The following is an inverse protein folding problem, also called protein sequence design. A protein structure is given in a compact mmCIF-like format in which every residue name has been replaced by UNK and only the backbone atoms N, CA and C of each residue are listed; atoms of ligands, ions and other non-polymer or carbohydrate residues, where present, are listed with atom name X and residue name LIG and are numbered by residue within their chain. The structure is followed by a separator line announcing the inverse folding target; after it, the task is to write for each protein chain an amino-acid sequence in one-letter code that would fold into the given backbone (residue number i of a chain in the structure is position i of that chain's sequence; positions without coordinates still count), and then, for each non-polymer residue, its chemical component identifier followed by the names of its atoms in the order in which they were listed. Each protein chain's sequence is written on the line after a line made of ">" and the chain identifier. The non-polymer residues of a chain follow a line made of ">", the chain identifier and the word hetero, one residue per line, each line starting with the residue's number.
data_IF_482197306582
#
_entry.id   IF_482197306582
#
_cell.length_a   1.000
_cell.length_b   1.000
_cell.length_c   1.000
_cell.angle_alpha   90.00
_cell.angle_beta   90.00
_cell.angle_gamma   90.00
#
_symmetry.space_group_name_H-M   'P 1'
#
loop_
_entity.id
_entity.type
_entity.pdbx_description
1 polymer ?
#
# COMPACT_ATOMS: atom_id res chain seq x y z
N UNK A 1 -54.60 27.26 -2.59
CA UNK A 1 -55.42 26.72 -2.10
C UNK A 1 -55.65 25.37 -1.40
N UNK A 2 -56.43 25.48 -0.27
CA UNK A 2 -56.32 24.36 0.53
C UNK A 2 -57.54 23.48 0.62
N UNK A 3 -58.00 22.33 1.11
CA UNK A 3 -58.05 21.33 2.05
C UNK A 3 -58.37 20.36 1.57
N UNK A 4 -58.36 18.91 2.33
CA UNK A 4 -59.12 18.41 3.95
C UNK A 4 -58.43 17.36 4.39
N UNK A 5 -57.20 17.06 5.00
CA UNK A 5 -57.75 16.35 6.54
C UNK A 5 -58.43 15.38 6.61
N UNK A 6 -58.47 14.46 6.67
CA UNK A 6 -59.60 13.43 7.43
C UNK A 6 -58.38 12.70 8.83
N UNK A 7 -58.97 11.92 9.95
CA UNK A 7 -58.45 11.76 10.90
C UNK A 7 -58.93 10.19 11.15
N UNK A 8 -58.13 9.70 11.79
CA UNK A 8 -58.71 8.09 12.18
C UNK A 8 -57.42 7.61 13.17
N UNK A 9 -57.47 8.12 14.66
CA UNK A 9 -58.04 7.48 15.80
C UNK A 9 -57.30 6.15 16.32
N UNK A 10 -57.16 6.27 17.77
CA UNK A 10 -56.36 5.09 17.95
C UNK A 10 -57.04 4.15 19.08
N UNK A 11 -56.73 2.85 19.49
CA UNK A 11 -56.93 2.04 20.08
C UNK A 11 -56.55 0.84 19.98
N UNK A 12 -55.66 0.14 21.36
CA UNK A 12 -55.51 0.13 22.44
C UNK A 12 -54.53 -0.94 23.18
N UNK A 13 -53.66 -0.97 24.21
CA UNK A 13 -53.16 -1.67 25.03
C UNK A 13 -53.40 -3.24 25.00
N UNK A 14 -52.21 -4.36 25.41
CA UNK A 14 -52.32 -5.64 26.01
C UNK A 14 -51.39 -6.10 26.37
N UNK A 15 -51.20 -6.18 27.76
CA UNK A 15 -50.01 -6.76 28.24
C UNK A 15 -50.43 -8.15 28.36
N UNK A 16 -49.47 -8.53 28.48
CA UNK A 16 -49.54 -10.40 28.91
C UNK A 16 -48.58 -11.27 28.85
N UNK A 17 -47.92 -11.45 30.33
CA UNK A 17 -46.77 -11.97 30.81
C UNK A 17 -46.83 -13.35 31.21
N UNK A 18 -46.01 -14.48 30.77
CA UNK A 18 -45.76 -15.70 31.49
C UNK A 18 -45.05 -16.83 30.74
N UNK A 19 -44.21 -17.22 31.04
CA UNK A 19 -42.71 -18.14 31.06
C UNK A 19 -42.79 -19.58 30.41
N UNK A 20 -41.55 -19.66 29.98
CA UNK A 20 -41.12 -21.20 30.25
C UNK A 20 -40.52 -21.74 29.10
N UNK A 21 -39.31 -22.04 29.29
CA UNK A 21 -37.77 -22.49 29.27
C UNK A 21 -37.61 -23.70 28.05
N UNK A 22 -36.88 -23.15 27.06
CA UNK A 22 -35.82 -24.50 26.27
C UNK A 22 -34.55 -23.78 25.96
N UNK A 23 -33.36 -24.22 27.13
CA UNK A 23 -32.29 -23.77 26.63
C UNK A 23 -31.83 -24.85 25.42
N UNK A 24 -31.37 -24.00 24.38
CA UNK A 24 -30.41 -24.97 23.35
C UNK A 24 -28.89 -24.94 24.08
N UNK A 25 -28.23 -26.00 23.95
CA UNK A 25 -26.88 -25.86 24.11
C UNK A 25 -25.92 -25.48 22.71
N UNK A 26 -24.92 -24.65 23.26
CA UNK A 26 -24.23 -23.92 22.26
C UNK A 26 -23.18 -25.36 21.66
N UNK A 27 -23.09 -26.04 20.06
CA UNK A 27 -22.24 -26.73 20.01
C UNK A 27 -21.16 -25.66 20.20
N UNK A 28 -20.12 -25.98 21.27
CA UNK A 28 -18.79 -25.78 21.18
C UNK A 28 -18.28 -27.01 20.64
N UNK A 29 -17.40 -26.37 19.36
CA UNK A 29 -16.98 -27.28 18.73
C UNK A 29 -15.61 -27.49 18.89
N UNK A 30 -14.76 -28.33 18.87
CA UNK A 30 -13.28 -28.69 19.52
C UNK A 30 -12.21 -26.91 18.37
N UNK A 31 -11.98 -26.15 19.71
CA UNK A 31 -11.02 -25.49 18.86
C UNK A 31 -9.39 -26.49 18.50
N UNK A 32 -9.52 -26.84 17.31
CA UNK A 32 -8.41 -27.46 16.71
C UNK A 32 -7.23 -26.10 16.73
N UNK A 33 -5.69 -25.72 17.22
CA UNK A 33 -5.09 -24.95 16.62
C UNK A 33 -4.76 -25.67 15.33
N UNK A 34 -4.82 -24.87 14.68
CA UNK A 34 -4.84 -24.92 12.39
C UNK A 34 -3.28 -24.62 12.75
N UNK A 35 -2.25 -25.76 12.30
CA UNK A 35 -0.71 -25.28 12.36
C UNK A 35 -0.89 -23.84 10.86
N UNK A 36 -0.65 -22.60 11.20
CA UNK A 36 -0.88 -21.61 10.48
C UNK A 36 0.53 -21.77 9.64
N UNK A 37 0.22 -22.56 8.60
CA UNK A 37 1.29 -22.49 7.49
C UNK A 37 0.79 -21.48 7.21
N UNK A 38 2.03 -20.10 6.77
CA UNK A 38 1.75 -18.90 6.46
C UNK A 38 2.03 -19.49 4.50
N UNK A 39 1.01 -19.46 4.27
CA UNK A 39 1.17 -19.69 2.52
C UNK A 39 1.53 -18.38 2.20
N UNK A 40 2.50 -18.48 1.25
CA UNK A 40 2.77 -16.86 0.94
C UNK A 40 2.14 -16.45 -0.27
N UNK A 41 0.83 -16.13 0.30
CA UNK A 41 -0.30 -15.71 -0.98
C UNK A 41 0.35 -14.45 -1.70
N UNK A 42 0.71 -15.14 -3.50
CA UNK A 42 1.18 -14.23 -4.32
C UNK A 42 -0.32 -13.21 -4.22
N UNK A 43 -0.27 -11.59 -4.40
CA UNK A 43 -1.20 -10.48 -4.35
C UNK A 43 -1.25 -11.06 -5.83
N UNK A 44 -2.94 -11.02 -5.80
CA UNK A 44 -3.67 -11.18 -7.40
C UNK A 44 -3.48 -9.92 -8.48
N UNK A 45 -2.47 -8.87 -7.47
CA UNK A 45 -2.32 -7.97 -8.76
C UNK A 45 -0.63 -7.95 -8.87
N UNK A 46 0.15 -8.98 -8.96
CA UNK A 46 1.68 -9.25 -8.99
C UNK A 46 2.15 -8.42 -8.20
N UNK A 47 1.89 -7.64 -6.70
CA UNK A 47 2.62 -7.36 -5.58
C UNK A 47 3.92 -8.15 -5.21
N UNK A 48 4.63 -7.58 -4.71
CA UNK A 48 5.79 -8.66 -3.81
C UNK A 48 5.10 -8.26 -2.27
N UNK A 49 4.45 -9.76 -1.69
CA UNK A 49 4.02 -9.10 0.39
C UNK A 49 5.50 -8.83 0.95
N UNK A 50 5.40 -8.56 2.14
CA UNK A 50 6.18 -8.30 2.89
C UNK A 50 6.08 -8.28 4.19
N UNK A 51 6.83 -8.47 5.30
CA UNK A 51 6.72 -8.19 6.77
C UNK A 51 6.66 -6.47 6.98
N UNK A 52 5.69 -5.80 7.44
CA UNK A 52 5.58 -4.85 7.25
C UNK A 52 6.65 -3.85 8.05
N UNK A 53 6.82 -2.88 7.84
CA UNK A 53 8.45 -1.97 8.64
C UNK A 53 7.78 -0.82 9.21
N UNK A 54 8.60 0.16 9.77
CA UNK A 54 8.19 0.84 10.30
C UNK A 54 8.07 2.14 9.30
N UNK A 55 7.10 3.26 9.79
CA UNK A 55 6.43 4.32 8.87
C UNK A 55 8.02 5.48 9.44
N UNK A 56 8.44 5.71 7.31
CA UNK A 56 9.05 6.72 7.73
C UNK A 56 9.33 7.49 6.50
N UNK A 57 9.35 9.08 6.59
CA UNK A 57 9.26 10.00 5.66
C UNK A 57 10.46 10.90 5.91
N UNK A 58 10.92 11.56 4.38
CA UNK A 58 11.61 12.44 4.51
C UNK A 58 11.52 13.80 3.18
N UNK A 59 12.12 14.74 3.95
CA UNK A 59 11.34 15.96 3.02
C UNK A 59 12.58 16.60 2.81
N UNK A 60 13.61 16.93 1.33
CA UNK A 60 14.13 17.48 1.30
C UNK A 60 13.86 18.44 0.08
N UNK A 61 15.35 19.67 -0.36
CA UNK A 61 15.42 20.41 -1.14
C UNK A 61 16.32 19.71 -1.67
N UNK A 62 16.37 19.53 -3.08
CA UNK A 62 17.52 19.55 -4.20
C UNK A 62 17.42 20.54 -5.41
N UNK A 63 18.41 20.79 -5.43
CA UNK A 63 18.91 21.85 -6.07
C UNK A 63 19.38 21.20 -7.49
N UNK A 64 19.84 22.05 -8.88
CA UNK A 64 20.43 21.18 -9.78
C UNK A 64 21.62 20.49 -9.84
N UNK A 65 22.55 20.58 -8.72
CA UNK A 65 23.08 19.63 -8.51
C UNK A 65 22.55 18.32 -8.25
N UNK A 66 21.56 17.97 -8.11
CA UNK A 66 20.98 17.05 -7.89
C UNK A 66 21.79 16.43 -6.55
N UNK A 67 21.07 14.98 -6.29
CA UNK A 67 21.37 14.36 -4.56
C UNK A 67 20.86 13.16 -4.25
N UNK A 68 20.86 12.44 -2.73
CA UNK A 68 20.45 11.40 -2.89
C UNK A 68 19.27 11.25 -1.58
N UNK A 69 17.95 11.04 -1.66
CA UNK A 69 17.27 11.20 -0.53
C UNK A 69 16.92 9.39 -0.48
N UNK A 70 17.14 9.41 1.14
CA UNK A 70 17.40 7.95 1.85
C UNK A 70 15.65 7.74 2.72
N UNK A 71 15.19 6.86 2.33
CA UNK A 71 13.87 6.72 3.36
C UNK A 71 13.58 5.10 3.72
N UNK A 72 13.71 4.91 4.72
CA UNK A 72 13.46 3.50 5.29
C UNK A 72 14.87 2.42 4.69
N UNK A 73 14.87 1.71 4.04
CA UNK A 73 15.86 0.89 3.12
C UNK A 73 15.57 1.09 1.84
N UNK A 74 14.83 2.28 1.19
CA UNK A 74 14.56 3.02 -0.12
C UNK A 74 15.78 4.30 -0.30
N UNK A 75 16.33 4.12 -1.49
CA UNK A 75 16.80 5.29 -2.02
C UNK A 75 16.87 5.67 -3.39
N UNK A 76 16.43 6.60 -3.04
CA UNK A 76 16.04 7.32 -4.74
C UNK A 76 17.53 8.41 -4.97
N UNK A 77 18.12 8.40 -6.20
CA UNK A 77 19.17 9.36 -6.73
C UNK A 77 19.03 9.75 -7.60
N UNK A 78 19.17 11.34 -7.94
CA UNK A 78 18.95 12.47 -8.54
C UNK A 78 20.34 13.15 -9.20
N UNK A 79 20.59 12.69 -10.74
CA UNK A 79 21.72 13.32 -10.97
C UNK A 79 21.43 14.79 -10.89
N UNK A 80 23.11 15.44 -11.21
CA UNK A 80 22.76 16.78 -11.79
C UNK A 80 21.93 17.39 -13.17
N UNK A 81 21.72 18.17 -12.78
CA UNK A 81 20.63 18.86 -13.68
C UNK A 81 18.83 18.47 -14.16
N UNK A 82 18.78 17.38 -13.45
CA UNK A 82 17.35 16.60 -13.03
C UNK A 82 16.37 18.12 -13.05
N UNK A 83 16.51 18.69 -12.31
CA UNK A 83 16.15 20.28 -11.67
C UNK A 83 16.21 21.40 -12.03
N UNK A 84 15.85 22.55 -13.16
CA UNK A 84 16.85 23.82 -13.00
C UNK A 84 16.61 24.69 -12.06
N UNK A 85 15.61 24.38 -10.88
CA UNK A 85 15.27 25.48 -9.63
C UNK A 85 15.40 24.15 -8.30
N UNK A 86 15.36 24.65 -7.10
CA UNK A 86 15.85 24.07 -5.78
C UNK A 86 14.03 23.30 -6.00
N UNK A 87 13.84 22.22 -5.58
CA UNK A 87 12.60 21.43 -5.58
C UNK A 87 12.60 20.64 -4.53
N UNK A 88 11.17 20.92 -3.59
CA UNK A 88 11.05 20.12 -2.35
C UNK A 88 10.44 19.01 -2.76
N UNK A 89 10.95 18.15 -2.24
CA UNK A 89 10.70 16.70 -2.36
C UNK A 89 10.19 15.90 -1.19
N UNK A 90 9.11 15.43 -0.96
CA UNK A 90 9.01 14.35 0.03
C UNK A 90 8.61 13.02 -0.51
N UNK A 91 9.38 12.23 0.39
CA UNK A 91 9.25 10.51 -0.06
C UNK A 91 8.78 10.15 1.50
N UNK A 92 7.36 9.14 0.85
CA UNK A 92 7.04 8.94 2.45
C UNK A 92 6.87 7.41 1.99
N UNK A 93 7.43 6.24 3.23
CA UNK A 93 7.53 4.52 3.00
C UNK A 93 6.48 4.38 3.74
N UNK A 94 5.39 3.80 3.50
CA UNK A 94 4.19 3.75 5.15
C UNK A 94 4.60 2.31 5.02
N UNK A 95 4.02 2.01 6.50
CA UNK A 95 3.91 1.14 7.24
C UNK A 95 2.74 0.32 7.19
N UNK A 96 2.88 -0.99 5.81
CA UNK A 96 2.18 -1.87 5.42
C UNK A 96 2.63 -3.33 4.94
N UNK A 97 1.99 -3.94 4.45
CA UNK A 97 2.59 -5.40 3.96
C UNK A 97 3.51 -5.72 2.74
N UNK A 98 3.38 -4.39 2.33
CA UNK A 98 4.16 -4.06 0.54
C UNK A 98 5.43 -3.22 1.27
N UNK A 99 6.41 -3.23 -0.04
CA UNK A 99 7.07 -2.43 0.03
C UNK A 99 6.92 -1.42 -1.03
N UNK A 100 6.33 -0.03 -0.17
CA UNK A 100 6.02 0.89 -1.65
C UNK A 100 6.83 2.12 -0.58
N UNK A 101 6.55 3.43 -1.70
CA UNK A 101 7.21 4.47 -1.74
C UNK A 101 6.13 5.42 -2.72
N UNK A 102 5.79 6.54 -1.45
CA UNK A 102 5.30 7.70 -2.31
C UNK A 102 6.15 8.87 -2.14
N UNK A 103 6.19 9.72 -3.92
CA UNK A 103 6.67 10.89 -3.64
C UNK A 103 5.94 11.98 -3.99
N UNK A 104 6.32 13.07 -3.60
CA UNK A 104 5.83 14.22 -3.59
C UNK A 104 6.28 15.52 -4.25
N UNK A 105 6.33 16.36 -4.96
CA UNK A 105 5.01 16.40 -5.70
C UNK A 105 4.57 15.45 -7.03
N UNK A 106 3.49 14.62 -6.64
CA UNK A 106 2.91 13.57 -7.71
C UNK A 106 3.22 14.09 -9.02
N UNK A 107 2.95 13.51 -10.10
CA UNK A 107 3.54 13.86 -11.28
C UNK A 107 4.35 14.80 -11.53
N UNK A 108 5.47 14.80 -10.97
CA UNK A 108 6.16 16.08 -11.41
C UNK A 108 7.35 15.12 -12.06
N UNK A 109 7.34 15.23 -13.57
CA UNK A 109 8.36 15.03 -15.07
C UNK A 109 9.49 15.17 -14.61
N UNK A 110 10.22 14.47 -15.35
CA UNK A 110 12.06 14.54 -15.33
C UNK A 110 12.44 14.46 -16.68
N UNK A 111 13.43 15.59 -17.07
CA UNK A 111 13.83 15.93 -18.58
C UNK A 111 14.68 14.92 -18.45
N UNK A 112 15.29 14.50 -17.38
CA UNK A 112 16.46 13.39 -17.33
C UNK A 112 16.41 11.86 -16.21
N UNK A 113 15.51 10.93 -16.72
CA UNK A 113 15.47 9.81 -15.80
C UNK A 113 16.19 9.63 -14.00
N UNK A 114 15.43 9.76 -13.36
CA UNK A 114 16.55 9.36 -11.87
C UNK A 114 16.12 7.85 -11.55
N UNK A 115 17.09 6.88 -10.34
CA UNK A 115 17.17 6.22 -10.17
C UNK A 115 16.26 6.00 -9.21
N UNK A 116 15.74 4.57 -8.96
CA UNK A 116 14.92 4.41 -7.32
C UNK A 116 15.74 3.14 -7.15
N UNK A 117 16.23 2.71 -5.92
CA UNK A 117 16.34 1.76 -5.96
C UNK A 117 15.31 1.51 -4.24
N UNK A 118 15.24 -0.10 -4.69
CA UNK A 118 14.05 -0.71 -3.70
C UNK A 118 14.44 -1.87 -2.59
N UNK A 119 14.71 -2.12 -1.41
CA UNK A 119 14.68 -2.95 -0.81
C UNK A 119 13.88 -4.06 -0.45
N UNK A 120 14.00 -5.40 -1.08
CA UNK A 120 12.89 -6.53 -0.65
C UNK A 120 13.39 -7.35 0.52
N UNK A 121 14.35 -6.85 1.26
CA UNK A 121 15.08 -7.93 2.08
C UNK A 121 14.09 -8.57 3.08
N UNK A 122 12.84 -7.55 3.42
CA UNK A 122 11.91 -8.05 4.79
C UNK A 122 10.64 -9.05 4.19
N UNK A 123 10.57 -9.62 2.11
CA UNK A 123 9.52 -10.13 1.45
C UNK A 123 9.89 -11.77 2.22
N UNK A 124 8.89 -12.45 1.78
CA UNK A 124 9.04 -14.05 1.59
C UNK A 124 8.92 -14.39 0.32
N UNK A 125 10.18 -14.59 -0.17
CA UNK A 125 10.11 -14.80 -1.69
C UNK A 125 9.79 -16.45 -1.45
N UNK A 126 9.12 -16.72 -2.38
CA UNK A 126 8.63 -17.92 -3.40
C UNK A 126 8.48 -18.18 -4.88
N UNK A 127 10.04 -18.45 -5.15
CA UNK A 127 10.15 -18.71 -6.30
C UNK A 127 11.68 -17.97 -6.90
N UNK A 128 12.16 -17.85 -8.31
CA UNK A 128 13.33 -16.81 -8.63
C UNK A 128 12.71 -15.85 -9.59
N UNK A 129 11.70 -15.54 -10.21
CA UNK A 129 11.12 -14.96 -10.69
C UNK A 129 11.83 -13.28 -10.06
N UNK A 130 12.33 -12.62 -11.40
CA UNK A 130 13.55 -11.51 -11.06
C UNK A 130 12.45 -10.36 -10.67
N UNK A 131 12.61 -9.68 -9.68
CA UNK A 131 11.89 -8.31 -8.38
C UNK A 131 11.75 -6.77 -9.99
N UNK A 132 10.81 -6.44 -9.56
CA UNK A 132 10.44 -4.89 -10.69
C UNK A 132 10.19 -3.96 -9.91
N UNK A 133 10.39 -3.11 -9.80
CA UNK A 133 9.21 -1.68 -9.46
C UNK A 133 8.46 -1.53 -10.75
N UNK A 134 7.20 -1.09 -10.31
CA UNK A 134 5.72 -1.03 -10.34
C UNK A 134 5.12 0.64 -10.33
N UNK A 135 4.60 1.07 -10.87
CA UNK A 135 3.93 2.50 -10.83
C UNK A 135 2.36 1.69 -10.28
N UNK A 136 1.78 1.84 -9.45
CA UNK A 136 0.55 2.34 -8.75
C UNK A 136 -0.17 3.15 -8.84
N UNK A 137 -1.64 3.41 -8.71
CA UNK A 137 -2.63 4.42 -7.79
C UNK A 137 -2.39 3.63 -6.23
N UNK A 138 -3.28 5.04 -5.83
CA UNK A 138 -3.65 4.92 -4.54
C UNK A 138 -4.44 3.39 -4.09
N UNK A 139 -5.12 3.00 -5.01
CA UNK A 139 -5.65 1.31 -4.93
C UNK A 139 -5.12 0.38 -5.20
N UNK A 140 -3.58 0.52 -5.34
CA UNK A 140 -2.53 -0.32 -5.37
C UNK A 140 -2.42 -1.10 -7.13
N UNK A 141 -3.80 -1.06 -7.55
CA UNK A 141 -3.37 -1.22 -8.82
C UNK A 141 -1.97 -0.77 -9.89
N UNK A 142 -1.60 -1.70 -10.46
CA UNK A 142 -0.44 -1.53 -11.20
C UNK A 142 -1.06 -0.99 -12.92
N UNK A 143 -0.61 0.54 -12.86
CA UNK A 143 -0.68 0.64 -13.90
C UNK A 143 0.48 1.10 -15.00
N UNK A 144 1.98 0.62 -14.71
CA UNK A 144 2.60 0.45 -15.53
C UNK A 144 3.82 -0.14 -15.28
N UNK A 145 5.09 -1.11 -15.73
CA UNK A 145 5.77 -1.09 -15.11
C UNK A 145 7.10 -0.70 -15.19
N UNK A 146 8.16 -0.18 -14.06
CA UNK A 146 9.03 0.80 -14.74
C UNK A 146 10.59 0.01 -15.05
N UNK A 147 11.43 0.49 -16.31
CA UNK A 147 12.58 -0.35 -16.45
C UNK A 147 13.24 -1.19 -15.32
N UNK A 148 13.54 -1.95 -14.98
CA UNK A 148 13.61 -2.71 -13.84
C UNK A 148 15.08 -3.65 -13.85
N UNK A 149 15.94 -3.58 -12.70
CA UNK A 149 16.55 -4.40 -12.42
C UNK A 149 16.76 -5.13 -11.50
N UNK A 150 16.99 -6.68 -10.82
CA UNK A 150 16.57 -6.96 -10.22
C UNK A 150 18.25 -7.15 -9.19
N UNK A 151 18.25 -7.19 -8.43
CA UNK A 151 19.60 -7.96 -7.05
C UNK A 151 19.16 -9.36 -6.27
N UNK A 152 19.09 -9.98 -6.71
CA UNK A 152 18.40 -11.20 -5.68
C UNK A 152 19.68 -11.34 -4.62
N UNK A 153 21.22 -11.25 -5.04
CA UNK A 153 21.96 -11.22 -3.33
C UNK A 153 21.75 -10.52 -2.63
N UNK A 154 21.66 -9.09 -2.93
CA UNK A 154 21.28 -7.71 -2.00
C UNK A 154 20.01 -7.27 -1.65
N UNK A 155 19.00 -8.19 -2.27
CA UNK A 155 17.58 -8.54 -2.14
C UNK A 155 16.92 -6.82 -2.23
N UNK A 156 17.03 -6.57 -3.34
CA UNK A 156 17.01 -4.57 -3.80
C UNK A 156 16.89 -4.75 -5.47
N UNK A 157 15.94 -4.15 -5.93
CA UNK A 157 15.57 -3.73 -7.24
C UNK A 157 15.70 -2.30 -7.90
N UNK A 158 16.32 -2.19 -8.37
CA UNK A 158 16.54 -0.50 -9.50
C UNK A 158 15.51 -0.27 -10.58
N UNK A 159 15.40 0.82 -10.60
CA UNK A 159 14.45 0.66 -12.41
C UNK A 159 14.74 2.87 -12.11
N UNK A 160 14.36 2.93 -13.21
CA UNK A 160 14.58 4.21 -13.91
C UNK A 160 13.23 4.84 -13.89
N UNK A 161 12.86 5.91 -12.89
CA UNK A 161 11.83 6.66 -13.23
C UNK A 161 11.48 8.07 -14.23
N UNK A 162 10.85 8.34 -14.61
CA UNK A 162 10.37 9.61 -15.24
C UNK A 162 9.53 10.59 -14.45
N UNK A 163 9.08 10.10 -13.83
CA UNK A 163 7.59 11.23 -12.41
C UNK A 163 8.01 10.31 -11.31
N UNK A 164 7.89 11.33 -10.66
CA UNK A 164 7.21 10.84 -8.93
C UNK A 164 5.84 10.74 -9.01
N UNK A 165 5.49 9.34 -8.31
CA UNK A 165 4.36 8.82 -8.28
C UNK A 165 4.78 7.81 -6.77
N UNK A 166 3.35 7.01 -6.77
CA UNK A 166 3.69 6.13 -5.82
C UNK A 166 4.05 4.60 -5.93
N UNK A 167 5.30 4.33 -6.14
CA UNK A 167 5.90 2.96 -6.70
C UNK A 167 5.90 2.03 -5.59
N UNK A 168 5.52 0.73 -6.06
CA UNK A 168 5.76 -0.68 -5.20
C UNK A 168 6.76 -1.93 -5.95
N UNK A 169 7.44 -3.11 -5.11
CA UNK A 169 7.98 -3.84 -5.48
C UNK A 169 6.95 -4.98 -5.93
N UNK A 170 7.27 -5.65 -7.21
CA UNK A 170 6.50 -6.56 -7.42
C UNK A 170 7.33 -8.15 -8.27
N UNK A 171 6.41 -9.15 -8.53
CA UNK A 171 7.37 -10.19 -9.01
C UNK A 171 7.32 -10.52 -10.56
#
# INVERSE_FOLDING_TARGET
>A
MKPSRLRFAAMAISAGVLVLHCGDPTPVAPDLPSPVFATSQSSPSGLLRCRPMAYDSVTAVIGPSGGDIKVSRHVLSISGGTFKQPTTITAVAPSDSLNRIRFQPEGLTFNKPVALVMSYANCTLNGSSPKEIVYTDDGLKVLEHEPSRDDPAGKRVAALLTHFSQYAVAW
#
